data_IF_557647511615
#
_entry.id   IF_557647511615
#
_cell.length_a   1.000
_cell.length_b   1.000
_cell.length_c   1.000
_cell.angle_alpha   90.00
_cell.angle_beta   90.00
_cell.angle_gamma   90.00
#
_symmetry.space_group_name_H-M   'P 1'
#
loop_
_entity.id
_entity.type
_entity.pdbx_description
1 polymer ?
#
# COMPACT_ATOMS: atom_id res chain seq x y z
N UNK A 1 -3.40 -73.62 6.68
CA UNK A 1 -4.09 -74.60 6.51
C UNK A 1 -5.82 -74.47 6.50
N UNK A 2 -6.65 -74.52 5.72
CA UNK A 2 -7.51 -74.55 5.54
C UNK A 2 -8.90 -72.97 6.18
N UNK A 3 -9.12 -72.30 5.04
CA UNK A 3 -10.56 -71.52 4.74
C UNK A 3 -11.52 -72.32 5.15
N UNK A 4 -12.99 -71.60 5.79
CA UNK A 4 -13.58 -71.61 4.87
C UNK A 4 -14.63 -70.60 5.86
N UNK A 5 -15.17 -69.53 5.29
CA UNK A 5 -16.54 -69.29 4.46
C UNK A 5 -18.29 -69.94 4.98
N UNK A 6 -18.66 -69.14 5.02
CA UNK A 6 -20.29 -69.50 4.10
C UNK A 6 -21.38 -68.93 5.23
N UNK A 7 -22.28 -67.73 4.93
CA UNK A 7 -23.47 -67.61 4.41
C UNK A 7 -24.94 -68.00 4.83
N UNK A 8 -26.29 -66.76 4.67
CA UNK A 8 -27.56 -66.54 4.34
C UNK A 8 -28.24 -66.44 4.94
N UNK A 9 -29.42 -65.89 4.43
CA UNK A 9 -30.68 -66.13 4.09
C UNK A 9 -31.64 -65.48 5.15
N UNK A 10 -32.70 -64.71 5.46
CA UNK A 10 -33.36 -63.69 4.59
C UNK A 10 -34.84 -63.88 4.82
N UNK A 11 -35.51 -63.06 4.98
CA UNK A 11 -36.99 -62.57 4.68
C UNK A 11 -38.09 -62.58 5.59
N UNK A 12 -39.04 -61.42 5.97
CA UNK A 12 -40.27 -61.46 5.60
C UNK A 12 -40.78 -60.30 4.81
N UNK A 13 -42.38 -60.27 4.21
CA UNK A 13 -43.16 -59.01 3.80
C UNK A 13 -43.95 -59.04 3.81
N UNK A 14 -44.61 -57.38 4.01
CA UNK A 14 -45.94 -57.39 3.63
C UNK A 14 -46.33 -55.87 2.97
N UNK A 15 -47.33 -56.40 1.68
CA UNK A 15 -47.35 -55.20 0.50
C UNK A 15 -48.68 -55.16 0.63
N UNK A 16 -49.39 -53.41 0.33
CA UNK A 16 -51.05 -53.79 0.16
C UNK A 16 -50.81 -52.49 -1.25
N UNK A 17 -51.39 -52.36 -1.98
CA UNK A 17 -51.69 -51.64 -3.62
C UNK A 17 -52.64 -50.85 -3.54
N UNK A 18 -53.18 -50.25 -4.03
CA UNK A 18 -54.09 -49.21 -5.31
C UNK A 18 -55.83 -48.43 -4.44
N UNK A 19 -56.00 -47.10 -4.98
CA UNK A 19 -57.06 -46.99 -5.90
C UNK A 19 -56.64 -45.59 -6.56
N UNK A 20 -56.69 -45.65 -7.59
CA UNK A 20 -56.11 -44.38 -8.80
C UNK A 20 -57.70 -43.67 -8.82
N UNK A 21 -57.38 -42.27 -9.35
CA UNK A 21 -58.01 -40.98 -9.58
C UNK A 21 -57.82 -40.49 -10.69
N UNK A 22 -57.77 -40.14 -11.68
CA UNK A 22 -56.88 -39.36 -13.07
C UNK A 22 -58.21 -38.46 -13.13
N UNK A 23 -57.20 -37.11 -13.78
CA UNK A 23 -57.71 -36.31 -14.96
C UNK A 23 -56.57 -34.87 -14.81
N UNK A 24 -56.18 -34.84 -15.92
CA UNK A 24 -55.78 -33.92 -16.57
C UNK A 24 -55.23 -32.52 -16.08
N UNK A 25 -53.81 -32.33 -17.10
CA UNK A 25 -53.66 -31.29 -17.23
C UNK A 25 -52.02 -31.07 -17.96
N UNK A 26 -51.98 -31.36 -19.47
CA UNK A 26 -51.57 -30.31 -20.34
C UNK A 26 -49.46 -30.53 -20.54
N UNK A 27 -49.31 -31.50 -21.28
CA UNK A 27 -47.65 -31.43 -22.20
C UNK A 27 -47.03 -30.60 -22.03
N UNK A 28 -46.00 -30.08 -21.96
CA UNK A 28 -44.92 -29.21 -21.98
C UNK A 28 -43.53 -29.58 -21.33
N UNK A 29 -42.98 -30.13 -22.39
CA UNK A 29 -41.73 -30.76 -22.15
C UNK A 29 -40.55 -29.50 -22.15
N UNK A 30 -39.72 -29.76 -21.67
CA UNK A 30 -38.05 -28.73 -21.56
C UNK A 30 -37.21 -30.08 -21.07
N UNK A 31 -36.18 -29.78 -21.58
CA UNK A 31 -35.25 -30.73 -21.34
C UNK A 31 -33.74 -29.80 -20.55
N UNK A 32 -33.29 -30.71 -19.07
CA UNK A 32 -32.55 -30.28 -18.85
C UNK A 32 -31.35 -30.65 -19.78
N UNK A 33 -30.80 -28.94 -19.49
CA UNK A 33 -29.57 -29.05 -20.34
C UNK A 33 -28.83 -27.86 -20.01
N UNK A 34 -28.37 -26.98 -18.77
CA UNK A 34 -26.97 -26.32 -18.67
C UNK A 34 -26.42 -26.48 -17.07
N UNK A 35 -25.28 -27.15 -17.27
CA UNK A 35 -24.25 -26.68 -16.43
C UNK A 35 -23.46 -25.08 -17.50
N UNK A 36 -23.76 -24.09 -16.46
CA UNK A 36 -23.57 -22.63 -16.94
C UNK A 36 -21.74 -22.20 -15.66
N UNK A 37 -20.88 -22.24 -16.29
CA UNK A 37 -20.12 -21.41 -16.02
C UNK A 37 -20.03 -20.84 -15.55
N UNK A 38 -19.66 -19.93 -14.66
CA UNK A 38 -20.18 -18.58 -14.39
C UNK A 38 -19.07 -17.75 -14.65
N UNK A 39 -19.43 -16.98 -15.48
CA UNK A 39 -18.13 -16.35 -16.59
C UNK A 39 -18.08 -14.91 -15.57
N UNK A 40 -16.68 -14.79 -15.29
CA UNK A 40 -16.31 -13.27 -14.61
C UNK A 40 -16.80 -12.07 -15.02
N UNK A 41 -17.66 -11.96 -15.86
CA UNK A 41 -18.51 -10.95 -16.50
C UNK A 41 -19.37 -9.59 -15.69
N UNK A 42 -19.74 -10.12 -14.49
CA UNK A 42 -21.09 -9.52 -13.70
C UNK A 42 -20.49 -8.96 -12.20
N UNK A 43 -18.85 -8.38 -12.00
CA UNK A 43 -18.56 -7.73 -10.67
C UNK A 43 -17.83 -6.33 -11.26
N UNK A 44 -18.50 -5.61 -12.19
CA UNK A 44 -17.62 -4.80 -12.68
C UNK A 44 -18.35 -3.73 -13.46
N UNK A 45 -19.46 -2.87 -12.24
CA UNK A 45 -20.06 -2.02 -12.88
C UNK A 45 -19.97 -1.08 -11.31
N UNK A 46 -19.76 -1.55 -10.20
CA UNK A 46 -19.93 -0.49 -9.09
C UNK A 46 -18.44 0.24 -8.81
N UNK A 47 -17.10 -0.38 -8.87
CA UNK A 47 -16.05 0.49 -8.65
C UNK A 47 -15.90 1.71 -8.53
N UNK A 48 -16.08 2.63 -9.54
CA UNK A 48 -15.98 3.77 -9.88
C UNK A 48 -16.70 4.93 -8.42
N UNK A 49 -17.38 4.38 -7.43
CA UNK A 49 -17.88 5.60 -6.75
C UNK A 49 -17.13 5.27 -4.87
N UNK A 50 -16.46 4.32 -5.02
CA UNK A 50 -15.39 3.70 -3.86
C UNK A 50 -14.18 4.34 -3.40
N UNK A 51 -13.18 4.78 -4.40
CA UNK A 51 -11.83 5.96 -4.07
C UNK A 51 -12.43 7.28 -4.08
N UNK A 52 -11.66 7.94 -2.91
CA UNK A 52 -11.77 9.42 -2.75
C UNK A 52 -11.17 10.10 -4.40
N UNK A 53 -12.18 10.65 -4.69
CA UNK A 53 -11.49 11.55 -6.06
C UNK A 53 -10.29 12.07 -5.77
N UNK A 54 -9.67 11.98 -6.60
CA UNK A 54 -7.96 12.50 -6.77
C UNK A 54 -7.89 13.51 -6.87
N UNK A 55 -8.14 14.75 -6.01
CA UNK A 55 -7.96 15.92 -6.29
C UNK A 55 -6.66 16.28 -7.04
N UNK A 56 -6.51 16.48 -8.00
CA UNK A 56 -4.72 16.77 -8.80
C UNK A 56 -4.36 18.09 -7.63
N UNK A 57 -2.99 17.92 -7.26
CA UNK A 57 -2.70 18.72 -7.50
C UNK A 57 -2.58 20.20 -8.02
N UNK A 58 -3.17 21.29 -8.22
CA UNK A 58 -3.79 21.41 -9.73
C UNK A 58 -2.34 22.30 -10.37
N UNK A 59 -2.28 21.61 -11.47
CA UNK A 59 -0.82 22.17 -11.77
C UNK A 59 -1.05 23.54 -12.64
N UNK A 60 -0.52 24.29 -11.71
CA UNK A 60 -0.46 25.86 -12.34
C UNK A 60 0.50 26.36 -13.23
N UNK A 61 1.36 25.75 -13.59
CA UNK A 61 2.32 26.19 -14.48
C UNK A 61 2.58 24.89 -15.59
N UNK A 62 2.62 25.37 -16.86
CA UNK A 62 3.17 23.87 -17.84
C UNK A 62 4.31 22.63 -17.36
N UNK A 63 3.97 21.92 -17.63
CA UNK A 63 4.95 20.92 -17.62
C UNK A 63 6.19 20.76 -18.66
N UNK A 64 7.36 20.94 -18.03
CA UNK A 64 8.73 20.59 -19.23
C UNK A 64 8.72 18.68 -19.53
N UNK A 65 9.10 18.78 -21.42
CA UNK A 65 9.45 17.18 -21.30
C UNK A 65 10.43 17.37 -22.73
N UNK A 66 11.45 17.07 -22.08
CA UNK A 66 12.97 16.95 -23.26
C UNK A 66 12.47 16.03 -23.78
N UNK A 67 11.84 14.88 -23.70
CA UNK A 67 11.70 13.46 -24.52
C UNK A 67 13.06 12.88 -24.54
N UNK A 68 13.70 13.15 -26.02
CA UNK A 68 14.96 12.46 -25.84
C UNK A 68 15.91 13.92 -26.12
N UNK A 69 15.87 14.84 -26.36
CA UNK A 69 16.62 15.75 -26.14
C UNK A 69 17.40 16.21 -25.15
N UNK A 70 18.37 15.03 -25.09
CA UNK A 70 19.51 15.66 -23.88
C UNK A 70 20.39 16.77 -23.97
N UNK A 71 20.30 17.71 -24.70
CA UNK A 71 21.16 18.97 -24.57
C UNK A 71 20.51 19.96 -23.96
N UNK A 72 19.18 19.92 -24.60
CA UNK A 72 18.46 20.61 -23.65
C UNK A 72 18.02 20.55 -22.49
N UNK A 73 17.43 19.29 -22.14
CA UNK A 73 17.46 18.10 -20.95
C UNK A 73 18.75 18.41 -19.65
N UNK A 74 19.89 18.47 -20.20
CA UNK A 74 21.34 19.37 -19.48
C UNK A 74 21.27 20.52 -19.29
N UNK A 75 21.22 21.39 -20.08
CA UNK A 75 21.02 22.69 -20.20
C UNK A 75 19.83 22.97 -18.70
N UNK A 76 18.77 22.51 -19.01
CA UNK A 76 17.82 23.12 -18.02
C UNK A 76 18.20 22.54 -16.62
N UNK A 77 18.98 21.00 -16.91
CA UNK A 77 19.34 20.21 -15.67
C UNK A 77 20.61 21.04 -14.76
N UNK A 78 21.19 21.79 -15.36
CA UNK A 78 22.24 22.99 -14.76
C UNK A 78 21.95 24.03 -14.04
N UNK A 79 20.95 24.56 -14.48
CA UNK A 79 20.16 25.85 -13.66
C UNK A 79 19.49 24.95 -12.84
N UNK A 80 18.66 23.83 -12.68
CA UNK A 80 17.46 23.45 -11.29
C UNK A 80 18.31 22.84 -10.50
N UNK A 81 19.83 22.02 -10.47
CA UNK A 81 20.71 21.93 -10.10
C UNK A 81 21.22 23.10 -8.84
N UNK A 82 21.21 23.91 -8.92
CA UNK A 82 21.94 25.46 -8.52
C UNK A 82 20.75 25.57 -7.32
N UNK A 83 19.02 25.26 -8.08
CA UNK A 83 18.38 25.80 -7.20
C UNK A 83 18.10 25.00 -5.53
N UNK A 84 18.65 23.79 -5.93
CA UNK A 84 18.87 22.88 -4.54
C UNK A 84 19.40 23.55 -3.66
N UNK A 85 20.62 23.78 -3.88
CA UNK A 85 21.19 24.91 -2.93
C UNK A 85 22.09 23.88 -1.90
N UNK A 86 22.35 22.46 -2.36
CA UNK A 86 23.45 21.63 -1.98
C UNK A 86 24.76 21.74 -1.68
N UNK A 87 25.55 21.70 -0.35
CA UNK A 87 26.50 21.84 -0.39
C UNK A 87 27.47 20.86 -1.01
N UNK A 88 28.67 20.80 -1.68
CA UNK A 88 29.38 20.06 -2.59
C UNK A 88 29.44 18.32 -1.46
N UNK A 89 29.18 18.59 -0.15
CA UNK A 89 29.28 17.14 0.61
C UNK A 89 28.33 16.91 0.56
N UNK A 90 27.07 17.40 0.58
CA UNK A 90 25.48 17.08 0.82
C UNK A 90 25.11 16.39 -0.70
N UNK A 91 25.87 17.00 -1.75
CA UNK A 91 25.67 16.58 -3.17
C UNK A 91 26.73 14.75 -2.84
N UNK A 92 28.01 15.12 -2.34
CA UNK A 92 28.70 13.85 -2.55
C UNK A 92 27.82 12.47 -1.82
N UNK A 93 26.85 13.09 -0.52
CA UNK A 93 26.43 11.55 0.38
C UNK A 93 25.30 11.05 -0.81
N UNK A 94 24.31 12.10 -1.42
CA UNK A 94 23.27 11.92 -2.42
C UNK A 94 23.89 10.57 -3.05
N UNK A 95 25.27 11.09 -3.70
CA UNK A 95 25.43 10.77 -5.09
C UNK A 95 25.68 9.14 -4.42
N UNK A 96 26.82 8.81 -3.16
CA UNK A 96 27.29 8.02 -2.24
C UNK A 96 26.12 6.48 -2.15
N UNK A 97 24.76 7.60 -1.82
CA UNK A 97 23.25 6.73 -2.12
C UNK A 97 22.84 6.09 -3.52
N UNK A 98 22.99 7.18 -4.13
CA UNK A 98 22.64 6.78 -6.09
C UNK A 98 23.32 5.71 -6.33
N UNK A 99 24.62 5.82 -6.03
CA UNK A 99 25.65 4.71 -6.39
C UNK A 99 25.52 3.40 -5.77
N UNK A 100 24.98 3.50 -4.81
CA UNK A 100 25.03 2.27 -3.51
C UNK A 100 25.83 1.73 -2.79
N UNK A 101 26.91 2.92 -2.72
CA UNK A 101 28.07 3.01 -2.13
C UNK A 101 27.59 1.61 -0.73
N UNK A 102 28.88 1.56 -0.36
CA UNK A 102 27.99 0.04 1.20
C UNK A 102 26.84 -0.48 0.91
N UNK A 103 26.46 -0.07 -0.06
CA UNK A 103 24.95 -1.34 -0.37
C UNK A 103 23.75 -0.20 0.42
N UNK A 104 23.59 0.98 0.22
CA UNK A 104 22.99 1.28 1.13
C UNK A 104 21.67 1.52 0.25
N UNK A 105 21.68 1.85 -0.97
CA UNK A 105 20.02 1.66 -1.78
C UNK A 105 19.48 0.26 -1.99
N UNK A 106 20.62 -0.13 -1.94
CA UNK A 106 20.20 -2.44 -1.84
C UNK A 106 19.40 -2.76 -0.84
N UNK A 107 20.22 -2.43 0.71
CA UNK A 107 19.41 -2.09 1.64
C UNK A 107 18.58 -1.87 2.32
N UNK A 108 18.15 -0.37 1.59
CA UNK A 108 17.11 0.52 2.07
C UNK A 108 15.75 0.09 2.39
N UNK A 109 15.23 -1.05 1.74
CA UNK A 109 14.22 -1.09 1.92
C UNK A 109 14.06 -2.19 3.32
N UNK A 110 15.28 -3.00 3.36
CA UNK A 110 15.72 -3.65 5.20
C UNK A 110 16.13 -2.71 6.27
N UNK A 111 16.32 -1.60 5.94
CA UNK A 111 16.73 -0.51 6.48
C UNK A 111 15.58 -0.31 7.35
N UNK A 112 14.87 0.37 6.33
CA UNK A 112 13.27 1.04 6.91
C UNK A 112 12.64 -0.28 7.45
N UNK A 113 12.48 -1.38 7.56
CA UNK A 113 11.54 -2.27 8.60
C UNK A 113 12.32 -2.52 9.39
N UNK A 114 13.94 -2.42 10.00
CA UNK A 114 14.75 -2.83 10.82
C UNK A 114 14.14 -1.75 12.42
N UNK A 115 14.61 -2.63 13.15
CA UNK A 115 14.81 -2.52 14.82
C UNK A 115 15.70 -1.24 15.17
N UNK A 116 15.59 -0.39 15.85
CA UNK A 116 16.79 0.40 16.36
C UNK A 116 18.14 -0.11 16.69
N UNK A 117 18.93 0.83 16.27
CA UNK A 117 20.78 0.16 16.60
C UNK A 117 21.15 -0.86 15.71
N UNK A 118 20.35 -1.61 14.51
CA UNK A 118 21.06 -1.97 13.28
C UNK A 118 20.59 -0.63 11.96
N UNK A 119 22.13 -1.07 11.36
CA UNK A 119 22.74 0.35 10.20
C UNK A 119 22.97 1.33 10.77
N UNK A 120 23.88 1.49 12.24
CA UNK A 120 23.63 3.09 12.70
C UNK A 120 24.67 4.12 11.15
N UNK A 121 25.49 3.32 10.99
CA UNK A 121 25.94 4.36 9.44
C UNK A 121 25.40 4.85 8.29
N UNK A 122 24.62 3.92 7.99
CA UNK A 122 23.19 4.41 6.66
C UNK A 122 22.74 4.96 7.28
N UNK A 123 22.13 5.21 8.48
CA UNK A 123 20.81 5.73 9.04
C UNK A 123 21.44 6.61 9.65
N UNK A 124 22.22 7.48 10.08
CA UNK A 124 24.01 8.69 9.56
C UNK A 124 23.58 9.40 8.50
N UNK A 125 24.01 8.84 7.32
CA UNK A 125 23.71 8.97 5.98
C UNK A 125 21.98 9.58 5.25
N UNK A 126 21.38 8.78 5.65
CA UNK A 126 20.02 8.90 5.25
C UNK A 126 19.13 9.97 6.53
N UNK A 127 19.62 10.27 7.28
CA UNK A 127 19.57 11.16 8.15
C UNK A 127 19.37 12.71 7.67
N UNK A 128 20.69 12.76 7.02
CA UNK A 128 21.53 13.84 6.43
C UNK A 128 20.99 14.27 4.97
N UNK A 129 20.41 12.91 4.48
CA UNK A 129 19.79 12.76 2.83
C UNK A 129 18.03 13.54 3.21
N UNK A 130 17.43 13.15 4.01
CA UNK A 130 16.03 13.39 4.61
C UNK A 130 15.91 15.06 5.06
N UNK A 131 17.08 15.84 5.55
CA UNK A 131 17.23 16.78 6.09
C UNK A 131 17.72 17.98 3.90
N UNK A 132 17.94 16.87 3.27
CA UNK A 132 18.18 18.06 2.21
C UNK A 132 17.10 17.85 1.44
N UNK A 133 16.34 17.58 1.78
CA UNK A 133 14.79 17.11 0.93
C UNK A 133 14.31 18.57 1.63
N UNK A 134 14.45 19.33 3.05
CA UNK A 134 13.59 20.17 3.50
C UNK A 134 14.07 21.59 3.00
N UNK A 135 15.46 21.57 2.00
CA UNK A 135 15.71 22.69 1.02
C UNK A 135 15.36 22.43 -0.20
N UNK A 136 14.67 21.40 -0.67
CA UNK A 136 14.07 21.72 -2.13
C UNK A 136 13.19 22.83 -2.40
N UNK A 137 13.70 23.15 -3.45
CA UNK A 137 12.51 24.20 -4.15
C UNK A 137 12.60 23.79 -6.02
N UNK A 138 11.90 22.84 -6.01
CA UNK A 138 11.47 22.93 -7.34
C UNK A 138 10.99 23.87 -8.12
N UNK A 139 11.58 24.80 -8.69
CA UNK A 139 10.87 25.95 -9.58
C UNK A 139 9.68 25.99 -10.80
N UNK A 140 9.79 25.10 -11.54
CA UNK A 140 9.08 24.46 -12.54
C UNK A 140 8.50 23.22 -12.78
N UNK A 141 7.15 22.41 -13.11
CA UNK A 141 7.02 21.31 -13.51
C UNK A 141 7.58 20.87 -14.10
N UNK A 142 7.53 18.99 -14.37
CA UNK A 142 8.43 18.31 -15.55
C UNK A 142 7.90 17.22 -15.66
N UNK A 143 8.17 16.74 -16.77
CA UNK A 143 7.84 15.22 -17.01
C UNK A 143 9.24 14.21 -16.77
N UNK A 144 9.02 13.24 -16.53
CA UNK A 144 10.76 12.21 -16.24
C UNK A 144 10.40 11.18 -16.58
N UNK A 145 11.32 10.59 -16.55
CA UNK A 145 11.44 8.81 -17.23
C UNK A 145 12.08 8.20 -16.41
N UNK A 146 11.65 6.87 -16.16
CA UNK A 146 12.26 5.59 -15.61
C UNK A 146 11.69 4.11 -16.38
N UNK A 147 12.98 3.64 -16.38
CA UNK A 147 12.71 2.31 -16.93
C UNK A 147 12.96 1.44 -15.68
N UNK A 148 12.08 0.18 -15.01
CA UNK A 148 12.05 -0.51 -14.24
C UNK A 148 11.70 -1.81 -14.55
N UNK A 149 11.80 -3.11 -13.85
CA UNK A 149 11.40 -4.07 -13.79
C UNK A 149 10.07 -4.35 -13.37
N UNK A 150 9.10 -5.31 -13.66
CA UNK A 150 7.47 -5.35 -13.24
C UNK A 150 7.44 -5.83 -11.51
N UNK A 151 8.50 -6.25 -11.41
CA UNK A 151 8.45 -6.80 -9.68
C UNK A 151 8.63 -5.80 -8.74
N UNK A 152 9.88 -4.62 -9.37
CA UNK A 152 9.94 -3.50 -8.09
C UNK A 152 8.75 -2.48 -8.28
N UNK A 153 8.09 -2.31 -9.04
CA UNK A 153 6.60 -2.12 -8.33
C UNK A 153 5.56 -3.06 -7.95
N UNK A 154 5.87 -3.96 -7.91
CA UNK A 154 5.06 -5.14 -7.66
C UNK A 154 3.59 -5.75 -8.55
N UNK A 155 4.66 -5.70 -9.79
CA UNK A 155 3.97 -6.54 -10.79
C UNK A 155 4.68 -7.75 -10.54
N UNK A 156 4.04 -8.79 -10.34
CA UNK A 156 4.67 -10.45 -9.88
C UNK A 156 4.47 -11.49 -11.18
N UNK A 157 3.59 -10.76 -11.61
CA UNK A 157 3.25 -11.76 -13.23
C UNK A 157 4.28 -11.69 -14.33
N UNK A 158 4.76 -12.78 -15.32
CA UNK A 158 5.64 -12.18 -15.98
C UNK A 158 4.96 -11.43 -17.09
N UNK A 159 5.60 -10.22 -17.32
CA UNK A 159 5.22 -9.18 -17.95
C UNK A 159 5.23 -9.34 -19.78
N UNK A 160 6.36 -10.31 -20.18
CA UNK A 160 6.93 -10.20 -21.39
C UNK A 160 7.09 -11.63 -21.76
N UNK A 161 6.96 -11.98 -23.05
CA UNK A 161 6.97 -13.34 -24.39
C UNK A 161 8.11 -12.97 -25.04
N UNK A 162 9.67 -12.87 -24.54
CA UNK A 162 10.78 -12.41 -25.70
C UNK A 162 10.28 -10.33 -25.88
N UNK A 163 10.25 -10.56 -26.97
CA UNK A 163 10.01 -9.48 -27.22
C UNK A 163 8.74 -8.26 -27.43
N UNK A 164 7.51 -9.44 -26.62
CA UNK A 164 6.00 -8.77 -26.68
C UNK A 164 5.43 -9.06 -25.93
N UNK A 165 4.11 -8.31 -25.43
CA UNK A 165 3.46 -8.50 -24.15
C UNK A 165 2.10 -8.49 -24.51
N UNK A 166 1.84 -9.60 -23.95
CA UNK A 166 0.53 -10.19 -24.51
C UNK A 166 -0.22 -9.50 -23.75
N UNK A 167 -1.81 -9.63 -24.09
CA UNK A 167 -3.40 -8.77 -24.05
C UNK A 167 -3.47 -9.17 -22.60
N UNK A 168 -3.60 -10.29 -22.32
CA UNK A 168 -3.61 -10.59 -21.34
C UNK A 168 -3.76 -10.57 -19.88
N UNK A 169 -1.97 -10.08 -20.07
CA UNK A 169 -0.79 -9.88 -18.60
C UNK A 169 -1.45 -8.03 -18.69
N UNK A 170 -1.42 -7.58 -19.99
CA UNK A 170 -1.89 -6.19 -20.07
C UNK A 170 -3.01 -5.66 -19.25
N UNK A 171 -3.80 -6.47 -19.35
CA UNK A 171 -5.37 -6.55 -18.56
C UNK A 171 -5.05 -6.59 -16.98
N UNK A 172 -4.78 -7.61 -16.75
CA UNK A 172 -4.13 -7.58 -15.20
C UNK A 172 -3.42 -6.92 -15.00
N UNK A 173 -2.39 -6.07 -15.88
CA UNK A 173 -1.43 -4.79 -14.92
C UNK A 173 -2.83 -3.85 -14.87
N UNK A 174 -3.31 -3.39 -15.57
CA UNK A 174 -4.61 -2.09 -16.09
C UNK A 174 -5.36 -2.61 -14.70
N UNK A 175 -5.77 -3.75 -14.37
CA UNK A 175 -6.79 -3.84 -13.23
C UNK A 175 -5.98 -3.39 -12.18
N UNK A 176 -4.42 -4.14 -11.96
CA UNK A 176 -3.72 -3.99 -10.54
C UNK A 176 -3.70 -2.16 -10.38
N UNK A 177 -3.48 -1.57 -11.46
CA UNK A 177 -2.98 -0.27 -11.21
C UNK A 177 -3.58 1.02 -11.76
N UNK A 178 -4.24 0.88 -12.16
CA UNK A 178 -5.01 2.06 -13.55
C UNK A 178 -5.53 2.54 -12.65
N UNK A 179 -5.59 3.74 -12.58
CA UNK A 179 -6.36 4.87 -11.23
C UNK A 179 -6.05 4.15 -10.12
N UNK A 180 -4.88 3.70 -9.67
CA UNK A 180 -4.31 3.69 -8.24
C UNK A 180 -2.96 4.13 -8.25
N UNK A 181 -2.99 4.52 -6.81
CA UNK A 181 -1.04 4.69 -6.57
C UNK A 181 -0.47 3.86 -6.55
N UNK A 182 0.95 3.90 -6.84
CA UNK A 182 1.28 3.15 -6.59
C UNK A 182 2.69 3.88 -5.30
N UNK A 183 2.93 3.13 -4.40
CA UNK A 183 3.97 3.73 -3.30
C UNK A 183 5.32 2.52 -3.58
N UNK A 184 6.14 3.36 -3.66
CA UNK A 184 8.00 3.21 -3.70
C UNK A 184 8.57 2.35 -2.38
N UNK A 185 9.12 1.77 -2.51
CA UNK A 185 10.02 1.82 -1.01
C UNK A 185 11.31 2.47 -0.92
N UNK A 186 12.14 3.35 -1.64
CA UNK A 186 12.66 4.40 -1.55
C UNK A 186 12.58 5.63 -2.35
N UNK A 187 13.36 6.64 -2.49
CA UNK A 187 13.51 8.15 -2.90
C UNK A 187 12.91 7.59 -4.17
N UNK A 188 12.51 8.17 -5.14
CA UNK A 188 12.05 7.98 -6.43
C UNK A 188 13.32 9.04 -7.77
N UNK A 189 14.55 8.36 -7.82
CA UNK A 189 15.76 8.76 -8.91
C UNK A 189 14.69 8.58 -10.21
N UNK A 190 14.69 9.85 -11.08
CA UNK A 190 14.28 9.64 -12.63
C UNK A 190 15.18 10.11 -13.20
N UNK A 191 15.07 10.21 -14.81
CA UNK A 191 15.77 10.88 -15.72
C UNK A 191 14.98 11.91 -16.64
N UNK A 192 15.63 13.05 -17.11
CA UNK A 192 14.74 14.12 -17.56
C UNK A 192 14.44 14.18 -19.25
N UNK A 193 15.09 12.94 -19.72
CA UNK A 193 15.10 12.54 -20.75
C UNK A 193 14.52 10.65 -20.64
N UNK A 194 13.65 10.25 -22.06
CA UNK A 194 13.60 8.78 -21.96
C UNK A 194 14.72 8.15 -22.40
N UNK A 195 14.68 7.13 -21.65
CA UNK A 195 15.57 5.94 -21.13
C UNK A 195 15.30 4.96 -22.23
N UNK A 196 16.53 4.53 -23.04
CA UNK A 196 17.29 2.87 -23.60
C UNK A 196 16.46 1.96 -22.66
N UNK A 197 15.62 1.20 -22.99
CA UNK A 197 14.93 0.10 -22.86
C UNK A 197 15.75 -1.63 -22.39
N UNK A 198 16.14 -1.91 -21.23
CA UNK A 198 16.68 -3.56 -21.74
C UNK A 198 15.63 -3.94 -21.35
N UNK A 199 16.02 -5.70 -21.29
CA UNK A 199 15.45 -6.24 -21.55
C UNK A 199 14.52 -7.09 -20.36
N UNK A 200 14.78 -6.46 -19.45
CA UNK A 200 14.19 -6.75 -18.00
C UNK A 200 13.30 -5.35 -17.73
N UNK A 201 13.53 -4.17 -17.78
CA UNK A 201 13.10 -3.11 -17.16
C UNK A 201 12.21 -2.69 -18.66
N UNK A 202 10.59 -3.26 -18.64
CA UNK A 202 10.16 -3.13 -19.31
C UNK A 202 9.02 -2.33 -19.61
N UNK A 203 8.77 -1.88 -17.99
CA UNK A 203 7.67 -0.65 -17.76
C UNK A 203 7.90 0.46 -17.75
N UNK A 204 8.20 1.33 -18.27
CA UNK A 204 8.03 2.88 -18.58
C UNK A 204 7.61 3.46 -17.78
N UNK A 205 8.04 3.92 -16.48
CA UNK A 205 7.14 5.57 -15.54
C UNK A 205 7.39 6.64 -16.34
N UNK A 206 6.46 7.22 -17.13
CA UNK A 206 6.66 8.41 -17.60
C UNK A 206 5.97 9.51 -16.44
N UNK A 207 6.32 10.22 -15.40
CA UNK A 207 5.96 10.64 -14.16
C UNK A 207 6.16 12.13 -14.55
N UNK A 208 5.27 12.89 -14.09
CA UNK A 208 4.77 14.06 -14.02
C UNK A 208 4.51 15.09 -12.60
N UNK A 209 5.95 15.60 -12.58
CA UNK A 209 6.28 15.56 -11.12
C UNK A 209 5.73 17.07 -11.26
N UNK A 210 4.95 17.95 -10.63
CA UNK A 210 4.87 19.33 -10.12
C UNK A 210 5.30 20.13 -9.49
N UNK A 211 5.88 21.52 -9.77
CA UNK A 211 6.74 22.01 -8.82
C UNK A 211 6.24 22.44 -7.66
N UNK A 212 4.91 22.68 -7.31
CA UNK A 212 4.40 22.96 -6.63
C UNK A 212 4.72 24.68 -5.95
N UNK A 213 5.48 25.41 -6.91
CA UNK A 213 5.68 26.55 -6.83
C UNK A 213 4.29 27.78 -6.40
N UNK A 214 4.55 27.96 -5.07
CA UNK A 214 3.28 28.69 -4.81
C UNK A 214 2.34 28.34 -4.00
N UNK A 215 2.15 26.79 -3.43
CA UNK A 215 2.04 26.32 -3.25
C UNK A 215 2.52 26.04 -1.33
N UNK A 216 1.30 26.12 -0.74
CA UNK A 216 1.79 25.77 1.10
C UNK A 216 2.25 24.71 1.24
N UNK A 217 2.90 23.66 0.22
CA UNK A 217 3.01 22.44 0.10
C UNK A 217 3.97 22.48 -0.87
N UNK A 218 5.02 22.99 -1.34
CA UNK A 218 6.06 22.55 -2.50
C UNK A 218 6.43 21.27 -2.27
N UNK A 219 6.99 20.42 -3.98
CA UNK A 219 7.22 19.62 -4.00
C UNK A 219 8.58 19.17 -3.75
N UNK A 220 8.79 18.50 -2.72
CA UNK A 220 10.12 17.88 -2.47
C UNK A 220 11.19 17.05 -3.47
N UNK A 221 11.30 17.55 -4.69
CA UNK A 221 11.85 17.15 -5.37
C UNK A 221 12.93 18.06 -5.68
N UNK A 222 14.23 17.53 -6.04
CA UNK A 222 15.34 18.25 -6.60
C UNK A 222 16.22 17.82 -7.58
N UNK A 223 17.32 18.49 -8.55
CA UNK A 223 18.02 17.74 -9.36
C UNK A 223 19.24 17.81 -9.21
N UNK A 224 20.21 16.91 -9.38
CA UNK A 224 21.48 16.46 -8.93
C UNK A 224 22.13 16.01 -9.87
N UNK A 225 23.71 16.45 -10.21
CA UNK A 225 24.24 15.62 -10.88
C UNK A 225 24.99 14.34 -10.68
N UNK A 226 24.49 13.14 -10.86
CA UNK A 226 24.94 11.58 -10.74
C UNK A 226 25.87 11.04 -11.80
N UNK A 227 26.92 11.30 -11.83
CA UNK A 227 28.39 11.59 -12.84
C UNK A 227 28.21 12.57 -13.90
N UNK A 228 27.90 11.69 -15.10
CA UNK A 228 27.30 12.75 -16.13
C UNK A 228 26.06 13.06 -16.27
N UNK A 229 25.19 13.05 -15.81
CA UNK A 229 23.93 13.09 -16.04
C UNK A 229 23.25 13.61 -14.48
N UNK A 230 22.42 14.89 -15.09
CA UNK A 230 21.35 15.46 -14.16
C UNK A 230 19.82 14.32 -13.68
N UNK A 231 19.90 14.17 -13.20
CA UNK A 231 18.57 13.36 -12.71
C UNK A 231 17.85 14.25 -11.48
N UNK A 232 16.71 13.89 -11.48
CA UNK A 232 15.35 14.02 -10.81
C UNK A 232 15.72 13.00 -9.56
N UNK A 233 15.40 13.61 -8.45
CA UNK A 233 15.56 12.89 -7.17
C UNK A 233 14.18 13.40 -6.06
N UNK A 234 12.95 12.71 -6.35
CA UNK A 234 11.92 12.77 -5.37
C UNK A 234 11.95 12.20 -4.05
N UNK A 235 11.26 12.98 -2.58
CA UNK A 235 10.99 12.71 -1.60
C UNK A 235 10.44 10.89 -1.45
N UNK A 236 10.23 10.68 -0.29
CA UNK A 236 9.59 8.86 0.32
C UNK A 236 8.24 9.81 0.35
N UNK A 237 7.64 11.14 0.55
CA UNK A 237 6.58 11.52 0.66
C UNK A 237 5.61 11.64 -0.65
N UNK A 238 5.82 10.76 -1.15
CA UNK A 238 5.26 11.22 -2.44
C UNK A 238 4.58 9.32 -2.66
N UNK A 239 3.51 9.07 -3.55
CA UNK A 239 3.16 8.17 -4.34
C UNK A 239 2.75 8.65 -5.98
N UNK A 240 2.98 7.83 -6.91
CA UNK A 240 2.80 7.61 -8.30
C UNK A 240 0.80 7.81 -8.90
N UNK A 241 0.20 8.20 -9.04
CA UNK A 241 -1.22 8.24 -8.65
C UNK A 241 -0.95 7.85 -10.66
N UNK A 242 -1.64 6.63 -11.03
CA UNK A 242 -1.47 6.14 -12.66
C UNK A 242 -2.85 6.74 -13.31
N UNK A 243 -2.46 7.36 -14.39
CA UNK A 243 -3.07 8.42 -14.79
C UNK A 243 -3.75 7.77 -16.25
N UNK A 244 -2.72 6.69 -16.86
CA UNK A 244 -2.87 6.26 -17.75
C UNK A 244 -1.96 5.13 -18.20
N UNK A 245 -1.95 4.02 -19.07
CA UNK A 245 -1.43 2.68 -19.14
C UNK A 245 -1.96 2.62 -20.35
N UNK A 246 -0.44 2.35 -20.95
CA UNK A 246 -0.37 1.84 -22.79
C UNK A 246 0.32 1.25 -23.15
N UNK A 247 0.61 0.33 -24.12
CA UNK A 247 1.49 -0.48 -25.07
C UNK A 247 2.38 0.40 -26.03
N UNK A 248 3.81 0.37 -25.68
CA UNK A 248 4.96 1.18 -26.97
C UNK A 248 5.79 0.17 -27.48
N UNK A 249 6.41 0.18 -28.72
CA UNK A 249 7.64 -0.30 -29.06
C UNK A 249 8.92 0.93 -28.90
N UNK A 250 9.68 0.26 -28.26
CA UNK A 250 11.15 0.87 -28.46
C UNK A 250 11.82 -0.13 -28.68
N UNK A 251 12.51 0.17 -30.31
CA UNK A 251 13.51 -0.65 -30.94
C UNK A 251 13.53 -2.00 -30.75
N UNK A 252 11.61 -1.88 -31.01
CA UNK A 252 11.26 -3.44 -31.40
C UNK A 252 10.95 -4.28 -29.94
N UNK A 253 11.39 -3.66 -29.07
CA UNK A 253 10.74 -4.23 -27.58
C UNK A 253 9.40 -3.40 -27.35
N UNK A 254 8.23 -3.92 -26.61
CA UNK A 254 6.88 -4.11 -25.95
C UNK A 254 7.27 -3.48 -25.27
N UNK A 255 6.91 -2.68 -24.37
CA UNK A 255 6.88 -2.20 -23.22
C UNK A 255 4.85 -1.39 -22.47
N UNK A 256 5.32 -1.51 -21.71
CA UNK A 256 4.49 -1.10 -20.64
C UNK A 256 4.79 0.82 -20.88
N UNK A 257 4.01 1.74 -20.80
CA UNK A 257 3.93 2.65 -20.19
C UNK A 257 3.15 2.99 -19.36
N UNK A 258 3.59 3.81 -17.97
CA UNK A 258 2.78 4.09 -17.69
C UNK A 258 2.86 5.62 -17.05
N UNK A 259 1.95 6.25 -17.55
CA UNK A 259 1.67 7.85 -17.41
C UNK A 259 0.73 8.06 -16.08
N UNK A 260 1.79 9.04 -15.44
CA UNK A 260 1.47 9.43 -13.83
C UNK A 260 1.89 10.59 -13.45
N UNK A 261 1.15 10.95 -11.98
CA UNK A 261 1.39 12.25 -11.43
C UNK A 261 1.64 11.70 -10.10
N UNK A 262 2.79 12.64 -9.52
CA UNK A 262 2.79 12.83 -8.22
C UNK A 262 2.00 13.35 -7.35
N UNK A 263 2.01 12.64 -6.50
CA UNK A 263 0.76 12.33 -4.91
C UNK A 263 1.28 12.82 -3.91
N UNK A 264 0.94 13.92 -2.74
CA UNK A 264 1.47 13.59 -1.89
C UNK A 264 1.02 12.39 -0.81
N UNK A 265 1.81 11.71 0.07
CA UNK A 265 1.61 11.20 1.15
C UNK A 265 2.59 11.08 1.79
N UNK A 266 2.28 11.66 3.09
CA UNK A 266 3.11 11.72 4.26
C UNK A 266 3.93 10.91 4.63
N UNK A 267 5.22 10.01 4.92
CA UNK A 267 5.80 8.73 5.08
C UNK A 267 6.92 9.00 5.83
N UNK A 268 7.07 8.71 6.96
CA UNK A 268 8.08 8.26 8.03
C UNK A 268 9.14 7.71 7.95
N UNK A 269 8.59 6.50 7.13
CA UNK A 269 9.48 5.01 7.60
C UNK A 269 9.89 4.99 9.06
N UNK A 270 10.96 4.36 9.05
CA UNK A 270 11.34 3.99 10.77
C UNK A 270 11.43 5.31 11.40
N UNK A 271 11.11 6.60 11.03
CA UNK A 271 11.13 7.85 11.70
C UNK A 271 12.40 8.29 12.22
N UNK A 272 13.67 7.81 11.16
CA UNK A 272 15.14 8.50 11.72
C UNK A 272 15.40 9.08 11.83
N UNK A 273 14.23 10.44 12.31
CA UNK A 273 14.55 11.70 12.21
C UNK A 273 13.39 12.30 13.59
N UNK A 274 12.72 11.27 13.87
CA UNK A 274 11.94 11.51 14.72
C UNK A 274 11.08 12.89 14.62
N UNK A 275 10.23 13.03 13.42
CA UNK A 275 9.49 14.21 12.77
C UNK A 275 7.86 13.47 13.09
N UNK A 276 7.89 12.50 13.21
CA UNK A 276 6.27 11.56 13.36
C UNK A 276 5.55 11.72 14.85
N UNK A 277 6.15 11.32 15.35
CA UNK A 277 5.47 12.14 17.19
C UNK A 277 5.35 14.25 16.70
N UNK A 278 6.11 14.72 16.39
CA UNK A 278 5.59 16.08 16.53
C UNK A 278 5.11 16.43 15.49
N UNK A 279 4.75 15.77 14.21
CA UNK A 279 3.32 15.53 13.20
C UNK A 279 2.36 15.48 14.31
N UNK A 280 2.07 14.14 14.92
CA UNK A 280 0.99 13.53 15.67
C UNK A 280 0.30 14.66 16.26
N UNK A 281 1.27 15.37 17.09
CA UNK A 281 1.03 16.23 19.06
C UNK A 281 0.53 17.81 17.89
N UNK A 282 1.15 17.82 16.47
CA UNK A 282 0.69 19.43 16.06
C UNK A 282 -0.67 18.80 15.12
N UNK A 283 -0.80 17.83 14.95
CA UNK A 283 -2.38 17.55 14.27
C UNK A 283 -3.42 17.68 15.63
N UNK A 284 -3.14 16.28 16.88
CA UNK A 284 -3.81 15.99 17.35
C UNK A 284 -3.92 16.47 19.25
N UNK A 285 -2.76 17.41 19.36
CA UNK A 285 -3.04 17.72 20.31
C UNK A 285 -4.39 18.82 21.08
N UNK A 286 -4.79 19.10 20.25
CA UNK A 286 -5.98 20.09 20.84
C UNK A 286 -7.45 19.03 20.87
N UNK A 287 -7.32 18.07 19.57
CA UNK A 287 -8.22 17.24 20.08
C UNK A 287 -8.41 16.54 21.21
N UNK A 288 -7.28 15.66 21.52
CA UNK A 288 -6.59 14.98 23.13
C UNK A 288 -6.94 16.02 24.09
N UNK A 289 -7.01 17.92 24.38
CA UNK A 289 -7.71 18.21 25.28
C UNK A 289 -8.97 18.43 25.39
N UNK A 290 -9.36 18.67 24.36
CA UNK A 290 -11.29 18.64 23.94
C UNK A 290 -12.13 17.49 24.68
N UNK A 291 -11.06 16.11 24.86
CA UNK A 291 -12.28 14.87 25.00
C UNK A 291 -12.59 14.96 26.38
N UNK A 292 -13.85 14.53 26.64
CA UNK A 292 -14.38 14.42 27.72
C UNK A 292 -14.14 13.24 28.40
N UNK A 293 -14.10 13.25 30.15
CA UNK A 293 -13.52 12.27 31.13
C UNK A 293 -14.07 10.76 30.51
N UNK A 294 -15.41 10.79 29.75
CA UNK A 294 -15.31 9.44 29.81
C UNK A 294 -15.24 9.09 28.18
N UNK A 295 -15.09 9.62 27.23
CA UNK A 295 -14.33 9.75 25.98
C UNK A 295 -12.76 9.46 26.35
N UNK A 296 -11.66 9.96 27.17
CA UNK A 296 -10.52 9.95 27.37
C UNK A 296 -10.52 8.66 28.20
N UNK A 297 -11.22 8.04 29.27
CA UNK A 297 -11.57 6.87 29.89
C UNK A 297 -11.46 5.91 29.13
N UNK A 298 -12.40 6.16 27.88
CA UNK A 298 -12.66 4.67 26.96
C UNK A 298 -11.48 4.93 26.39
N UNK A 299 -10.79 5.37 25.78
CA UNK A 299 -9.37 5.35 24.76
C UNK A 299 -8.21 4.86 25.77
N UNK A 300 -8.19 5.29 26.97
CA UNK A 300 -7.29 4.90 27.88
C UNK A 300 -6.91 3.52 28.36
N UNK A 301 -8.74 3.08 28.31
CA UNK A 301 -8.94 1.47 28.86
C UNK A 301 -8.51 0.88 27.33
N UNK A 302 -9.29 1.68 26.04
CA UNK A 302 -8.98 0.68 25.19
C UNK A 302 -7.30 0.45 24.71
N UNK A 303 -6.47 1.63 24.80
CA UNK A 303 -5.19 1.32 25.04
C UNK A 303 -4.27 0.53 25.83
N UNK A 304 -4.66 0.29 27.00
CA UNK A 304 -4.39 -0.32 27.88
C UNK A 304 -4.33 -2.17 27.77
N UNK A 305 -5.46 -2.54 27.44
CA UNK A 305 -5.67 -3.74 27.95
C UNK A 305 -7.21 -4.51 27.52
N UNK A 306 -8.28 -3.01 26.98
CA UNK A 306 -9.55 -3.44 26.98
C UNK A 306 -9.49 -3.46 25.64
N UNK A 307 -8.59 -3.24 24.67
CA UNK A 307 -8.71 -3.87 23.04
C UNK A 307 -8.72 -5.05 23.06
N UNK A 308 -8.48 -5.86 23.85
CA UNK A 308 -8.45 -7.67 23.50
C UNK A 308 -10.41 -8.14 23.74
N UNK A 309 -10.44 -7.38 24.55
CA UNK A 309 -12.16 -7.80 24.45
C UNK A 309 -13.25 -6.98 23.70
N UNK A 310 -13.27 -5.68 23.19
CA UNK A 310 -13.50 -4.74 22.79
C UNK A 310 -13.86 -5.49 21.12
N UNK A 311 -12.14 -5.63 20.31
CA UNK A 311 -12.07 -6.42 19.36
C UNK A 311 -12.48 -8.04 19.35
N UNK A 312 -12.39 -8.90 20.04
CA UNK A 312 -13.37 -9.92 20.12
C UNK A 312 -14.31 -9.97 19.81
N UNK A 313 -15.63 -9.03 20.86
CA UNK A 313 -16.51 -8.57 20.90
C UNK A 313 -17.19 -8.29 19.19
N UNK A 314 -16.34 -7.56 18.97
CA UNK A 314 -16.70 -6.81 17.57
C UNK A 314 -16.31 -7.72 16.53
N UNK A 315 -15.47 -8.58 16.10
CA UNK A 315 -15.14 -9.34 15.20
C UNK A 315 -15.64 -10.99 15.29
N UNK A 316 -15.54 -11.84 16.57
CA UNK A 316 -16.22 -13.07 16.89
C UNK A 316 -17.59 -13.13 17.22
N UNK A 317 -17.83 -12.09 18.34
CA UNK A 317 -19.44 -12.23 19.06
C UNK A 317 -20.57 -11.21 18.02
N UNK A 318 -20.19 -10.78 17.29
CA UNK A 318 -21.03 -9.91 16.55
C UNK A 318 -21.35 -8.56 16.76
N UNK A 319 -20.59 -8.01 17.59
CA UNK A 319 -20.89 -6.45 18.32
C UNK A 319 -21.89 -6.13 19.02
N UNK A 320 -22.69 -7.14 19.49
CA UNK A 320 -24.25 -6.88 20.00
C UNK A 320 -24.41 -7.26 21.59
N UNK A 321 -25.06 -7.18 22.14
CA UNK A 321 -26.20 -7.61 23.54
C UNK A 321 -24.96 -7.44 24.87
N UNK A 322 -23.81 -6.47 24.87
CA UNK A 322 -23.12 -5.90 25.73
C UNK A 322 -23.40 -4.66 26.10
N UNK A 323 -24.12 -4.31 26.66
CA UNK A 323 -24.26 -2.67 27.06
C UNK A 323 -23.06 -1.73 27.67
N UNK A 324 -22.00 -2.53 28.49
CA UNK A 324 -21.03 -1.94 28.98
C UNK A 324 -19.68 -1.65 27.39
N UNK A 325 -19.59 -2.58 26.81
CA UNK A 325 -18.83 -2.64 25.42
C UNK A 325 -19.20 -1.73 24.78
N UNK A 326 -20.67 -1.52 24.34
CA UNK A 326 -21.96 -0.99 23.54
C UNK A 326 -21.57 0.65 23.73
N UNK A 327 -21.10 0.64 25.09
CA UNK A 327 -21.51 2.66 25.61
C UNK A 327 -19.85 2.74 25.38
N UNK A 328 -19.11 1.97 25.39
CA UNK A 328 -17.35 2.42 25.68
C UNK A 328 -16.93 2.44 23.95
N UNK A 329 -17.96 1.98 23.08
CA UNK A 329 -17.25 1.59 21.75
C UNK A 329 -18.00 2.80 20.97
N UNK A 330 -18.98 2.85 21.35
CA UNK A 330 -19.62 3.85 21.11
C UNK A 330 -18.56 5.56 21.51
N UNK A 331 -18.12 5.63 22.47
CA UNK A 331 -17.41 6.94 23.08
C UNK A 331 -15.85 6.75 22.12
N UNK A 332 -15.78 5.99 22.01
CA UNK A 332 -13.85 5.41 21.31
C UNK A 332 -14.31 6.32 20.04
N UNK A 333 -15.85 5.62 18.48
CA UNK A 333 -15.89 6.16 17.59
C UNK A 333 -16.17 7.10 17.36
N UNK A 334 -17.02 7.85 18.34
CA UNK A 334 -17.37 9.42 18.22
C UNK A 334 -16.18 10.18 18.29
N UNK A 335 -15.52 9.80 19.21
CA UNK A 335 -13.91 10.37 19.33
C UNK A 335 -13.20 10.32 18.25
N UNK A 336 -12.90 8.80 17.82
CA UNK A 336 -11.64 9.32 16.52
C UNK A 336 -12.48 9.70 15.07
N UNK A 337 -14.09 9.82 15.20
CA UNK A 337 -14.45 10.59 14.14
C UNK A 337 -14.75 12.22 14.39
N UNK A 338 -13.93 12.87 15.09
CA UNK A 338 -14.25 14.52 15.76
C UNK A 338 -13.15 14.95 15.17
N UNK A 339 -12.08 14.66 14.65
CA UNK A 339 -10.93 14.44 14.00
C UNK A 339 -10.21 14.04 13.00
N UNK A 340 -10.92 13.77 11.62
CA UNK A 340 -10.59 13.02 10.67
C UNK A 340 -9.05 13.43 10.74
N UNK A 341 -8.62 12.26 9.34
CA UNK A 341 -7.16 12.40 9.18
C UNK A 341 -6.79 14.00 8.59
N UNK A 342 -5.62 14.48 9.04
CA UNK A 342 -5.95 16.25 8.43
C UNK A 342 -5.05 15.90 6.79
N UNK A 343 -4.55 14.98 6.81
CA UNK A 343 -3.95 15.12 5.31
C UNK A 343 -3.57 13.45 4.59
N UNK A 344 -2.84 13.25 3.45
CA UNK A 344 -2.98 11.96 3.37
C UNK A 344 -1.28 11.29 3.73
N UNK A 345 -1.40 10.35 4.77
CA UNK A 345 -0.52 9.62 5.25
C UNK A 345 -0.24 8.08 4.56
N UNK A 346 0.81 7.69 5.07
CA UNK A 346 1.27 6.37 4.97
C UNK A 346 1.73 5.68 6.69
N UNK A 347 0.36 4.73 7.17
CA UNK A 347 0.87 4.05 8.51
C UNK A 347 1.14 2.49 8.14
N UNK A 348 1.58 2.27 9.32
CA UNK A 348 2.48 1.00 9.34
C UNK A 348 1.76 -0.02 10.42
N UNK A 349 1.34 -1.61 9.97
CA UNK A 349 0.94 -2.50 10.86
C UNK A 349 2.18 -3.89 10.71
N UNK A 350 2.32 -4.05 12.11
CA UNK A 350 3.43 -5.93 11.75
C UNK A 350 2.51 -6.86 12.50
N UNK A 351 2.12 -7.26 10.71
CA UNK A 351 1.16 -8.45 11.21
C UNK A 351 0.94 -9.87 11.60
N UNK A 352 0.14 -11.03 12.34
CA UNK A 352 0.59 -11.79 12.40
C UNK A 352 -0.25 -12.71 11.28
N UNK A 353 0.15 -13.64 11.66
CA UNK A 353 -0.16 -14.97 10.25
C UNK A 353 -2.10 -15.36 10.27
N UNK A 354 -2.56 -15.08 11.55
CA UNK A 354 -4.33 -15.38 11.43
C UNK A 354 -4.54 -13.89 11.15
N UNK A 355 -4.20 -12.78 11.09
CA UNK A 355 -4.79 -12.08 10.96
C UNK A 355 -5.55 -11.74 8.82
N UNK A 356 -4.60 -12.75 8.77
CA UNK A 356 -4.46 -13.03 6.91
C UNK A 356 -5.07 -14.45 7.07
N UNK A 357 -5.68 -14.97 7.63
CA UNK A 357 -5.99 -16.17 7.50
C UNK A 357 -5.52 -17.78 8.27
N UNK A 358 -3.97 -17.99 8.53
CA UNK A 358 -2.94 -18.28 8.46
C UNK A 358 -2.98 -18.74 9.62
N UNK A 359 -2.84 -20.31 10.18
CA UNK A 359 -1.97 -20.72 11.90
C UNK A 359 -0.80 -19.62 12.14
N UNK A 360 -0.83 -19.40 13.05
CA UNK A 360 0.33 -19.00 13.86
C UNK A 360 1.72 -19.09 13.41
N UNK A 361 1.77 -21.34 13.37
CA UNK A 361 2.87 -22.18 13.20
C UNK A 361 2.92 -22.02 11.58
N UNK A 362 2.62 -20.99 10.97
CA UNK A 362 2.72 -21.65 8.97
C UNK A 362 3.57 -20.98 8.81
N UNK A 363 4.29 -21.29 7.43
CA UNK A 363 5.08 -20.34 6.73
C UNK A 363 4.48 -19.76 5.98
N UNK A 364 4.99 -18.28 5.57
CA UNK A 364 4.96 -17.70 4.54
C UNK A 364 4.31 -18.29 3.09
N UNK A 365 3.31 -18.35 2.58
CA UNK A 365 2.79 -19.03 1.46
C UNK A 365 4.07 -18.40 0.73
N UNK A 366 3.86 -19.08 -0.84
CA UNK A 366 4.54 -18.68 -2.04
C UNK A 366 3.85 -17.46 -2.41
N UNK A 367 4.59 -16.47 -3.18
CA UNK A 367 4.07 -15.02 -3.00
C UNK A 367 2.66 -15.01 -4.20
N UNK A 368 2.79 -16.01 -5.45
CA UNK A 368 1.95 -16.30 -5.88
C UNK A 368 0.31 -16.71 -5.83
N UNK A 369 0.51 -17.60 -4.45
CA UNK A 369 -0.69 -17.93 -3.85
C UNK A 369 -1.07 -17.19 -2.73
N UNK A 370 -0.46 -16.25 -1.91
CA UNK A 370 -0.80 -15.04 -1.58
C UNK A 370 -1.11 -14.14 -2.33
N UNK A 371 -0.42 -13.78 -3.79
CA UNK A 371 -1.55 -12.96 -4.69
C UNK A 371 -3.04 -12.96 -4.94
N UNK A 372 -2.70 -14.51 -5.46
CA UNK A 372 -4.40 -14.93 -5.55
C UNK A 372 -5.67 -15.19 -4.94
N UNK A 373 -5.08 -15.01 -3.20
CA UNK A 373 -5.99 -14.52 -2.20
C UNK A 373 -5.87 -13.37 -2.17
N UNK A 374 -5.36 -12.30 -2.25
CA UNK A 374 -5.19 -11.41 -1.59
C UNK A 374 -5.05 -9.85 -2.24
N UNK A 375 -4.70 -10.32 -3.71
CA UNK A 375 -4.50 -9.31 -4.55
C UNK A 375 -5.33 -8.63 -5.02
N UNK A 376 -5.64 -7.51 -5.14
CA UNK A 376 -7.23 -6.24 -5.46
C UNK A 376 -7.98 -7.02 -4.74
N UNK A 377 -7.88 -7.53 -3.62
CA UNK A 377 -9.28 -7.80 -2.60
C UNK A 377 -9.44 -6.36 -1.98
N UNK A 378 -11.17 -6.24 -1.23
CA UNK A 378 -10.74 -5.54 -0.11
C UNK A 378 -10.83 -6.65 1.04
N UNK A 379 -10.10 -6.03 2.35
CA UNK A 379 -10.13 -6.49 3.47
C UNK A 379 -10.94 -6.18 4.71
N UNK A 380 -11.49 -6.35 5.39
CA UNK A 380 -12.29 -5.62 6.41
C UNK A 380 -11.94 -5.82 7.50
N UNK A 381 -11.86 -5.54 8.61
CA UNK A 381 -11.97 -5.29 10.20
C UNK A 381 -13.17 -4.82 10.81
N UNK A 382 -14.13 -5.53 11.64
CA UNK A 382 -14.74 -5.34 12.54
C UNK A 382 -14.64 -4.29 14.04
N UNK A 383 -13.06 -4.73 13.92
CA UNK A 383 -12.40 -4.08 14.94
C UNK A 383 -11.98 -3.08 14.96
N UNK A 384 -11.33 -2.21 15.88
CA UNK A 384 -10.61 -0.89 15.56
C UNK A 384 -9.05 -1.84 15.09
N UNK A 385 -8.57 -0.85 13.94
CA UNK A 385 -7.40 -0.84 14.06
C UNK A 385 -6.55 -0.22 14.27
N UNK A 386 -5.41 -0.99 14.95
CA UNK A 386 -4.26 0.14 15.46
C UNK A 386 -2.92 0.01 14.56
N UNK A 387 -2.41 0.95 14.29
CA UNK A 387 -1.61 1.33 13.08
C UNK A 387 -0.01 2.20 13.82
N UNK A 388 0.94 2.37 13.32
CA UNK A 388 1.87 3.50 14.07
C UNK A 388 2.38 4.33 12.57
N UNK A 389 2.96 5.69 12.62
CA UNK A 389 3.29 6.36 11.71
C UNK A 389 4.96 5.59 11.18
N UNK A 390 5.25 5.07 12.03
CA UNK A 390 6.66 4.33 11.79
C UNK A 390 6.76 3.17 11.42
N UNK A 391 7.58 2.45 10.49
CA UNK A 391 7.83 1.21 9.86
C UNK A 391 8.93 0.27 10.98
N UNK A 392 9.41 0.79 11.99
CA UNK A 392 10.44 0.30 13.15
C UNK A 392 10.10 -0.68 13.55
N UNK A 393 10.60 -1.68 13.84
CA UNK A 393 10.59 -3.23 13.72
C UNK A 393 10.70 -3.05 15.87
N UNK A 394 9.65 -3.37 16.34
CA UNK A 394 9.68 -3.20 18.00
C UNK A 394 9.98 -5.07 18.12
N UNK A 395 10.60 -5.44 19.50
CA UNK A 395 11.11 -6.80 19.73
C UNK A 395 10.02 -7.58 19.69
N UNK A 396 8.46 -6.95 20.46
CA UNK A 396 7.20 -7.67 20.27
C UNK A 396 6.72 -8.28 19.02
N UNK A 397 7.36 -7.90 17.52
CA UNK A 397 6.59 -8.05 16.19
C UNK A 397 7.92 -9.39 15.86
N UNK A 398 9.15 -9.90 16.39
CA UNK A 398 9.69 -10.88 16.17
C UNK A 398 9.37 -11.84 15.39
N UNK A 399 7.98 -12.55 15.54
CA UNK A 399 7.54 -13.52 14.77
C UNK A 399 6.23 -13.09 13.61
N UNK A 400 6.23 -11.53 13.53
CA UNK A 400 5.26 -11.07 12.03
C UNK A 400 6.06 -11.25 10.91
N UNK A 401 5.14 -12.08 10.12
CA UNK A 401 5.63 -11.95 8.45
C UNK A 401 5.11 -11.07 7.67
N UNK A 402 4.06 -10.42 7.65
CA UNK A 402 3.32 -9.75 6.82
C UNK A 402 3.42 -8.40 7.79
N UNK A 403 3.73 -7.02 6.84
CA UNK A 403 3.47 -5.95 7.01
C UNK A 403 2.97 -5.27 6.22
N UNK A 404 1.87 -4.69 6.89
CA UNK A 404 0.89 -3.74 5.99
C UNK A 404 1.24 -2.65 6.29
N UNK A 405 1.55 -1.87 4.59
CA UNK A 405 1.87 -0.41 4.43
C UNK A 405 0.77 0.44 3.96
N UNK A 406 0.08 1.11 4.84
CA UNK A 406 -1.27 1.76 4.38
C UNK A 406 -1.34 2.87 4.11
N UNK A 407 -2.21 3.00 3.39
CA UNK A 407 -2.37 4.66 2.96
C UNK A 407 -3.63 4.70 3.46
N UNK A 408 -3.44 6.05 4.28
CA UNK A 408 -4.82 6.71 4.55
C UNK A 408 -5.29 8.24 3.85
N UNK A 409 -6.05 8.06 3.29
CA UNK A 409 -6.52 9.03 2.62
C UNK A 409 -6.93 10.26 3.14
N UNK A 410 -6.73 11.69 3.17
CA UNK A 410 -7.00 12.92 4.08
C UNK A 410 -8.93 12.45 4.35
N UNK A 411 -9.01 12.77 5.13
CA UNK A 411 -10.75 12.65 5.77
C UNK A 411 -11.16 11.37 6.13
N UNK A 412 -10.25 10.93 6.69
CA UNK A 412 -10.14 9.34 6.85
C UNK A 412 -10.63 9.36 8.44
N UNK A 413 -11.33 8.47 9.18
CA UNK A 413 -12.31 8.28 10.46
C UNK A 413 -10.76 7.61 10.79
N UNK A 414 -10.47 8.33 12.34
CA UNK A 414 -9.60 7.69 12.90
C UNK A 414 -8.24 9.20 13.64
N UNK A 415 -7.62 8.74 14.52
CA UNK A 415 -6.63 9.87 15.28
C UNK A 415 -5.45 9.25 15.89
N UNK A 416 -4.66 10.15 15.99
CA UNK A 416 -3.51 9.77 16.93
C UNK A 416 -3.57 9.96 18.12
N UNK A 417 -3.46 8.54 18.52
CA UNK A 417 -4.18 8.06 19.81
C UNK A 417 -2.79 8.19 20.64
N UNK A 418 -1.61 8.20 20.42
CA UNK A 418 -0.44 9.04 21.12
C UNK A 418 -0.47 10.38 21.65
N UNK A 419 -1.55 11.13 21.11
CA UNK A 419 -1.66 12.63 21.83
C UNK A 419 -2.68 12.37 23.02
N UNK A 420 -2.84 11.34 23.69
CA UNK A 420 -3.67 11.29 25.10
C UNK A 420 -3.01 11.21 26.03
N UNK A 421 -1.09 10.96 25.85
CA UNK A 421 -0.47 10.53 26.79
C UNK A 421 -0.02 8.99 27.20
N UNK A 422 0.99 8.71 27.81
CA UNK A 422 1.27 7.15 28.11
C UNK A 422 1.70 6.25 27.43
N UNK A 423 1.41 6.51 25.77
CA UNK A 423 2.08 5.49 24.99
C UNK A 423 2.89 6.77 23.50
N UNK A 424 3.55 7.43 24.16
CA UNK A 424 3.89 8.67 23.19
C UNK A 424 4.98 7.99 22.13
N UNK A 425 5.81 7.04 22.87
CA UNK A 425 6.78 6.24 21.82
C UNK A 425 5.84 5.21 20.63
N UNK A 426 4.96 5.01 20.84
CA UNK A 426 3.88 3.93 20.06
C UNK A 426 3.62 4.89 18.44
N UNK A 427 3.26 6.07 18.73
CA UNK A 427 3.64 6.81 17.16
C UNK A 427 1.97 6.29 17.14
N UNK A 428 1.11 5.98 17.59
CA UNK A 428 -0.28 5.65 17.07
C UNK A 428 -0.95 6.06 16.10
N UNK A 429 -1.22 5.63 15.38
CA UNK A 429 -2.70 5.87 14.52
C UNK A 429 -3.89 4.82 14.68
N UNK A 430 -4.63 5.10 15.48
CA UNK A 430 -6.15 4.20 15.59
C UNK A 430 -7.05 4.36 15.08
N UNK A 431 -7.47 3.77 13.49
CA UNK A 431 -8.69 3.43 13.02
C UNK A 431 -10.09 3.07 13.41
N UNK A 432 -11.01 3.33 13.13
CA UNK A 432 -12.20 3.43 13.68
C UNK A 432 -12.36 1.61 13.22
N UNK A 433 -13.55 1.55 13.73
CA UNK A 433 -13.98 0.34 13.58
C UNK A 433 -14.80 0.14 12.37
N UNK A 434 -15.16 -1.38 11.57
CA UNK A 434 -15.38 -1.34 10.16
C UNK A 434 -14.62 -0.92 9.20
N UNK A 435 -13.60 -0.60 9.46
CA UNK A 435 -12.62 -0.20 8.55
C UNK A 435 -12.61 -1.02 7.40
N UNK A 436 -12.03 -0.67 6.21
CA UNK A 436 -11.77 -1.70 5.10
C UNK A 436 -10.64 -0.77 4.51
N UNK A 437 -9.95 -2.29 3.31
CA UNK A 437 -8.99 -1.43 2.80
C UNK A 437 -8.73 -2.32 1.59
N UNK A 438 -8.44 -1.66 0.64
CA UNK A 438 -8.50 -2.64 -0.79
C UNK A 438 -6.35 -2.98 -0.91
N UNK A 439 -6.10 -4.04 -1.11
CA UNK A 439 -5.04 -4.23 -1.56
C UNK A 439 -4.50 -4.08 -2.58
N UNK A 440 -3.42 -3.67 -2.87
CA UNK A 440 -2.76 -3.08 -4.17
C UNK A 440 -1.72 -3.64 -5.04
N UNK A 441 -0.83 -4.45 -3.65
CA UNK A 441 0.15 -4.79 -4.64
C UNK A 441 1.02 -5.82 -3.42
N UNK A 442 1.74 -6.73 -3.57
CA UNK A 442 2.34 -7.44 -2.40
C UNK A 442 3.82 -7.29 -3.22
N UNK A 443 5.06 -6.76 -2.10
CA UNK A 443 6.13 -7.37 -2.53
C UNK A 443 7.14 -8.25 -1.37
N UNK A 444 8.28 -8.55 -1.70
CA UNK A 444 8.89 -8.77 -0.99
C UNK A 444 10.15 -8.17 0.24
N UNK A 445 10.44 -8.61 1.59
CA UNK A 445 12.16 -7.77 1.91
C UNK A 445 12.61 -8.97 2.73
N UNK A 446 13.67 -8.78 2.87
CA UNK A 446 14.23 -9.85 3.53
C UNK A 446 14.74 -9.19 5.19
N UNK A 447 14.72 -9.28 6.19
CA UNK A 447 14.69 -8.49 7.31
C UNK A 447 15.60 -9.58 8.07
N UNK A 448 17.01 -9.29 8.50
CA UNK A 448 18.25 -10.13 9.43
C UNK A 448 17.56 -11.87 9.24
N UNK A 449 17.80 -11.63 7.61
CA UNK A 449 17.64 -13.42 6.92
C UNK A 449 16.16 -13.85 7.08
N UNK A 450 15.12 -13.22 7.07
CA UNK A 450 13.76 -13.87 7.24
C UNK A 450 12.90 -12.97 6.32
N UNK A 451 12.15 -13.55 5.59
CA UNK A 451 11.52 -13.49 4.41
C UNK A 451 10.31 -12.90 5.32
N UNK A 452 10.18 -11.55 4.20
CA UNK A 452 8.40 -10.62 4.82
C UNK A 452 7.85 -10.43 3.98
N UNK A 453 6.56 -10.47 3.71
CA UNK A 453 5.65 -9.44 2.84
C UNK A 453 5.44 -7.77 3.15
N UNK A 454 5.48 -7.41 2.28
CA UNK A 454 5.08 -5.87 2.62
C UNK A 454 3.43 -5.77 1.43
N UNK A 455 2.67 -5.82 2.12
CA UNK A 455 1.19 -5.37 1.62
C UNK A 455 1.39 -3.74 1.51
N UNK A 456 0.98 -3.53 0.50
CA UNK A 456 0.75 -2.17 0.26
C UNK A 456 -0.73 -1.90 0.25
N UNK A 457 -1.65 -1.08 0.47
CA UNK A 457 -3.01 -1.01 0.69
C UNK A 457 -3.26 0.23 0.86
N UNK A 458 -4.55 1.02 0.43
CA UNK A 458 -5.40 1.61 0.37
C UNK A 458 -6.25 1.21 1.50
N UNK A 459 -6.57 2.34 2.24
CA UNK A 459 -8.46 2.71 3.23
C UNK A 459 -8.94 2.96 2.49
N UNK A 460 -10.42 2.36 2.11
CA UNK A 460 -11.58 3.32 1.92
C UNK A 460 -12.29 3.97 2.79
N UNK A 461 -12.39 5.21 2.33
CA UNK A 461 -13.47 6.34 3.10
C UNK A 461 -14.36 6.25 2.47
N UNK A 462 -15.29 6.04 4.00
CA UNK A 462 -17.11 6.32 3.44
C UNK A 462 -17.57 7.45 3.39
#
# INVERSE_FOLDING_TARGET
>A
MKRMEGKLFMVSKKLQLVTKALLFSTVLSIPLLNNEEVKAEHLNLNSQSKYPSFQNQKITDNAEDFKEDKEKAKEWGEVKEKEWKLTATEKRKINDFLNDTNKIKTNYKEITFSMAGSFEDELKDLKEIDKMFDKANLSSSIITYKNVEPATIGFNKSLTEGNTINSDVMAQFKEQFLGKDIKFDSYLDTHLTVQQVSSKERVILKVTVPSGKGSTNPTKAGVILDGNEHKMLIDNGYVLHVDKVSKVVKKGLECLQVEGTLKKSLDFKNDISAKAHSWGMKNYEEWAANLTDSQRKALDGYARQDYKKINDYLRNQGGSGNEQLDAQIKNISETLNNKPIPENITVYRWCGMPEFGYQISEPLPALKDFEWEFLNTIKEDKGYISTSLSSERLAAFGSRKIILRLQIPKGSKGAYLSAIGGFANEKEILLDKDSKYHINKITEVVIKGIKRYVVDATLLTN
#
